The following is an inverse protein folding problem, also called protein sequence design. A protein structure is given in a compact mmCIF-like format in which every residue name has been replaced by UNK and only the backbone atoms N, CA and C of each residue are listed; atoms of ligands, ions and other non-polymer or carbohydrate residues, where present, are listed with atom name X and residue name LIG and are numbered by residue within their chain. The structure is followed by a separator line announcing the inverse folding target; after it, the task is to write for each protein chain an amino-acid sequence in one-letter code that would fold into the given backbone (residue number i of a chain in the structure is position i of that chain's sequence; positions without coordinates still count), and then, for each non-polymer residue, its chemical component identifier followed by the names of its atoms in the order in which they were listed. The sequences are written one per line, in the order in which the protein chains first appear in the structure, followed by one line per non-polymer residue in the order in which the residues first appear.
data_IF_843505464580
#
_entry.id   IF_843505464580
#
_cell.length_a   1.000
_cell.length_b   1.000
_cell.length_c   1.000
_cell.angle_alpha   90.00
_cell.angle_beta   90.00
_cell.angle_gamma   90.00
#
_symmetry.space_group_name_H-M   'P 1'
#
loop_
_entity.id
_entity.type
_entity.pdbx_description
1 polymer ?
#
# COMPACT_ATOMS: atom_id res chain seq x y z
N UNK A 1 9.59 -6.22 27.13
CA UNK A 1 9.05 -6.83 26.03
C UNK A 1 8.71 -5.45 25.63
N UNK A 2 8.85 -5.39 24.12
CA UNK A 2 8.66 -4.92 22.81
C UNK A 2 7.44 -5.24 22.34
N UNK A 3 6.08 -3.78 21.92
CA UNK A 3 4.67 -3.89 21.60
C UNK A 3 4.21 -3.49 20.45
N UNK A 4 4.57 -3.66 19.51
CA UNK A 4 4.11 -2.77 18.56
C UNK A 4 2.34 -2.91 18.22
N UNK A 5 1.44 -2.25 17.14
CA UNK A 5 0.56 -2.20 16.68
C UNK A 5 0.54 -2.41 14.90
N UNK A 6 -0.49 -3.16 14.99
CA UNK A 6 -0.61 -3.43 12.99
C UNK A 6 -1.89 -3.69 12.83
N UNK A 7 -2.28 -3.97 11.69
CA UNK A 7 -3.35 -4.15 10.77
C UNK A 7 -3.69 -5.40 11.23
N UNK A 8 -4.58 -5.47 11.75
CA UNK A 8 -5.79 -7.42 12.33
C UNK A 8 -5.93 -7.99 11.13
N UNK A 9 -6.89 -6.74 10.02
CA UNK A 9 -6.84 -7.64 8.93
C UNK A 9 -7.49 -6.66 7.81
N UNK A 10 -7.09 -7.40 6.22
CA UNK A 10 -7.31 -6.97 5.08
C UNK A 10 -8.64 -5.90 5.32
N UNK A 11 -8.25 -4.43 4.76
CA UNK A 11 -8.98 -3.38 4.54
C UNK A 11 -8.70 -2.60 3.23
N UNK A 12 -10.15 -2.11 3.03
CA UNK A 12 -10.14 -1.44 1.38
C UNK A 12 -11.06 -0.13 1.54
N UNK A 13 -10.66 0.90 1.19
CA UNK A 13 -11.64 2.14 1.11
C UNK A 13 -11.58 2.72 -0.26
N UNK A 14 -12.72 3.52 -0.38
CA UNK A 14 -12.60 4.31 -1.96
C UNK A 14 -12.74 5.83 -1.79
N UNK A 15 -12.00 6.43 -2.43
CA UNK A 15 -12.34 7.76 -1.91
C UNK A 15 -12.91 8.72 -3.99
N UNK A 16 -13.37 9.37 -3.88
CA UNK A 16 -13.52 10.06 -4.99
C UNK A 16 -13.72 11.63 -4.75
N UNK A 17 -12.65 12.53 -5.48
CA UNK A 17 -13.03 13.79 -5.67
C UNK A 17 -12.58 14.23 -6.81
N UNK A 18 -13.01 15.52 -7.39
CA UNK A 18 -12.56 15.98 -8.37
C UNK A 18 -12.28 15.22 -9.87
N UNK A 19 -13.35 14.17 -10.33
CA UNK A 19 -13.20 13.21 -11.21
C UNK A 19 -12.96 11.76 -10.98
N UNK A 20 -10.96 12.52 -9.97
CA UNK A 20 -10.31 10.72 -9.54
C UNK A 20 -10.83 10.14 -8.77
N UNK A 21 -10.36 8.90 -8.81
CA UNK A 21 -10.96 7.99 -8.06
C UNK A 21 -9.40 6.88 -7.15
N UNK A 22 -9.88 7.34 -6.24
CA UNK A 22 -8.70 6.29 -5.07
C UNK A 22 -9.59 5.48 -4.52
N UNK A 23 -8.60 4.42 -4.79
CA UNK A 23 -9.03 2.85 -3.77
C UNK A 23 -7.50 2.48 -3.50
N UNK A 24 -7.82 2.61 -2.09
CA UNK A 24 -6.82 1.95 -1.00
C UNK A 24 -7.24 0.94 -0.41
N UNK A 25 -5.86 0.11 -0.43
CA UNK A 25 -5.69 -1.35 0.43
C UNK A 25 -4.44 -1.25 1.19
N UNK A 26 -5.01 -1.99 2.27
CA UNK A 26 -4.39 -1.75 3.85
C UNK A 26 -4.34 -3.18 3.98
N UNK A 27 -3.14 -4.10 3.86
CA UNK A 27 -2.70 -5.78 4.88
C UNK A 27 -1.74 -5.41 5.34
N UNK A 28 -2.36 -6.79 6.81
CA UNK A 28 -1.45 -7.24 7.39
C UNK A 28 -0.10 -7.95 6.08
N UNK A 29 1.23 -7.82 6.38
CA UNK A 29 2.25 -8.51 5.57
C UNK A 29 3.45 -8.40 6.69
N UNK A 30 3.89 -9.71 6.36
CA UNK A 30 4.89 -10.16 7.41
C UNK A 30 6.19 -10.22 6.38
N UNK A 31 6.50 -10.00 5.22
CA UNK A 31 7.49 -9.86 4.14
C UNK A 31 7.66 -9.36 2.91
N UNK A 32 8.74 -8.83 2.34
CA UNK A 32 8.46 -8.04 1.37
C UNK A 32 7.70 -8.71 0.46
N UNK A 33 8.02 -9.75 0.28
CA UNK A 33 7.39 -10.98 -0.78
C UNK A 33 6.02 -11.08 -0.44
N UNK A 34 5.64 -11.60 0.41
CA UNK A 34 3.67 -10.90 0.64
C UNK A 34 3.23 -9.39 0.13
N UNK A 35 4.37 -8.72 0.55
CA UNK A 35 3.94 -7.40 -0.56
C UNK A 35 3.83 -7.15 -2.11
N UNK A 36 4.93 -8.15 -2.59
CA UNK A 36 5.18 -8.07 -4.00
C UNK A 36 3.77 -8.48 -4.22
N UNK A 37 3.36 -10.30 -3.62
CA UNK A 37 2.04 -10.57 -4.04
C UNK A 37 1.09 -9.89 -4.29
N UNK A 38 0.63 -9.11 -3.61
CA UNK A 38 -0.45 -8.08 -3.23
C UNK A 38 -0.43 -7.18 -3.96
N UNK A 39 0.68 -7.01 -4.27
CA UNK A 39 0.92 -5.31 -5.50
C UNK A 39 0.97 -6.02 -6.68
N UNK A 40 0.97 -7.55 -7.25
CA UNK A 40 0.92 -8.05 -8.69
C UNK A 40 -0.48 -8.47 -8.66
N UNK A 41 -1.03 -8.65 -7.65
CA UNK A 41 -2.86 -8.34 -7.79
C UNK A 41 -3.59 -7.20 -8.08
N UNK A 42 -3.07 -6.85 -7.13
CA UNK A 42 -4.17 -5.40 -7.59
C UNK A 42 -3.66 -4.32 -9.19
N UNK A 43 -2.45 -4.56 -9.38
CA UNK A 43 -2.18 -4.57 -10.79
C UNK A 43 -2.73 -5.10 -11.93
N UNK A 44 -3.47 -6.25 -11.46
CA UNK A 44 -4.14 -6.92 -12.69
C UNK A 44 -5.48 -7.06 -12.29
N UNK A 45 -5.66 -6.25 -10.54
CA UNK A 45 -7.13 -6.49 -10.80
C UNK A 45 -7.39 -5.02 -10.80
N UNK A 46 -6.62 -3.98 -11.23
CA UNK A 46 -6.79 -2.38 -11.69
C UNK A 46 -5.79 -1.82 -12.58
N UNK A 47 -6.13 -2.74 -14.05
CA UNK A 47 -4.74 -2.48 -15.26
C UNK A 47 -5.18 -0.80 -15.52
N UNK A 48 -6.17 -0.12 -15.14
CA UNK A 48 -6.48 1.39 -15.64
C UNK A 48 -5.85 2.77 -14.53
N UNK A 49 -5.34 1.96 -13.19
CA UNK A 49 -5.24 3.08 -12.61
C UNK A 49 -3.80 3.63 -13.01
N UNK A 50 -3.90 4.75 -12.85
CA UNK A 50 -2.72 5.75 -13.49
C UNK A 50 -1.56 5.90 -12.47
N UNK A 51 -1.96 5.80 -11.28
CA UNK A 51 -0.65 5.57 -10.44
C UNK A 51 -1.49 4.42 -9.35
N UNK A 52 -0.36 3.55 -8.67
CA UNK A 52 -0.30 2.61 -7.82
C UNK A 52 1.00 2.99 -6.78
N UNK A 53 0.57 3.68 -6.20
CA UNK A 53 1.52 4.23 -4.57
C UNK A 53 1.95 3.51 -4.02
N UNK A 54 2.08 3.07 -3.60
CA UNK A 54 2.58 2.15 -2.16
C UNK A 54 3.20 2.54 -1.09
N UNK A 55 3.05 1.86 -0.16
CA UNK A 55 3.91 2.00 1.36
C UNK A 55 4.08 0.70 2.12
N UNK A 56 5.26 0.13 2.73
CA UNK A 56 4.84 -0.45 3.67
C UNK A 56 6.19 -0.34 5.10
N UNK A 57 6.05 -0.83 5.96
CA UNK A 57 6.79 -0.35 6.84
C UNK A 57 6.55 -2.46 7.85
N UNK A 58 7.76 -2.82 7.84
CA UNK A 58 8.07 -3.79 8.40
C UNK A 58 9.08 -4.25 9.75
N UNK A 59 9.08 -5.36 10.61
CA UNK A 59 10.18 -5.14 11.78
C UNK A 59 9.71 -4.64 12.98
N UNK A 60 9.87 -4.84 14.26
CA UNK A 60 8.80 -4.54 15.39
C UNK A 60 9.87 -2.51 15.40
N UNK A 61 11.10 -2.60 15.11
CA UNK A 61 11.57 -1.24 15.09
C UNK A 61 11.51 -0.30 13.68
N UNK A 62 10.84 -1.23 12.66
CA UNK A 62 10.37 -0.51 11.40
C UNK A 62 11.29 0.04 10.25
N UNK A 63 12.99 -0.87 10.30
CA UNK A 63 13.89 -1.16 9.63
C UNK A 63 13.31 -1.09 8.60
N UNK A 64 12.65 -1.75 7.58
CA UNK A 64 12.73 -2.35 6.58
C UNK A 64 11.29 -2.28 5.87
N UNK A 65 11.94 -1.01 5.79
CA UNK A 65 10.52 -0.21 4.31
C UNK A 65 10.87 0.54 3.20
N UNK A 66 9.74 0.34 2.69
CA UNK A 66 9.71 1.15 0.89
C UNK A 66 8.43 1.66 0.90
N UNK A 67 8.75 2.40 0.29
CA UNK A 67 7.31 3.67 -0.47
C UNK A 67 8.05 4.25 -2.05
N UNK A 68 7.04 4.38 -2.91
CA UNK A 68 6.83 4.59 -4.01
C UNK A 68 5.52 5.24 -4.75
N UNK A 69 5.64 6.71 -5.15
CA UNK A 69 4.42 7.33 -5.73
C UNK A 69 4.22 7.15 -6.48
N UNK A 70 4.89 5.89 -7.37
CA UNK A 70 4.50 5.88 -8.86
C UNK A 70 3.99 6.67 -9.99
N UNK A 71 5.46 8.05 -10.09
CA UNK A 71 5.33 8.81 -10.60
C UNK A 71 4.25 10.00 -10.39
N UNK A 72 3.71 9.83 -9.55
CA UNK A 72 3.05 10.94 -8.88
C UNK A 72 3.84 12.10 -9.14
N UNK A 73 3.27 13.78 -9.26
CA UNK A 73 3.80 14.65 -9.13
C UNK A 73 4.20 14.90 -7.91
N UNK A 74 5.55 15.39 -7.93
CA UNK A 74 6.12 15.93 -6.26
C UNK A 74 5.60 17.20 -5.81
N UNK A 75 5.02 17.55 -4.87
CA UNK A 75 3.80 18.57 -4.35
C UNK A 75 3.06 17.88 -3.52
N UNK A 76 2.68 16.83 -3.81
CA UNK A 76 0.94 16.38 -3.16
C UNK A 76 1.58 16.07 -1.71
#
# INVERSE_FOLDING_TARGET
MEFFTTIDQAAQAEFKDRGSRFIAYAYPISSPEEFKKYQQALRKEHPKAVHCCFAYRLGINGDQFRASDDGEPAGT
#
